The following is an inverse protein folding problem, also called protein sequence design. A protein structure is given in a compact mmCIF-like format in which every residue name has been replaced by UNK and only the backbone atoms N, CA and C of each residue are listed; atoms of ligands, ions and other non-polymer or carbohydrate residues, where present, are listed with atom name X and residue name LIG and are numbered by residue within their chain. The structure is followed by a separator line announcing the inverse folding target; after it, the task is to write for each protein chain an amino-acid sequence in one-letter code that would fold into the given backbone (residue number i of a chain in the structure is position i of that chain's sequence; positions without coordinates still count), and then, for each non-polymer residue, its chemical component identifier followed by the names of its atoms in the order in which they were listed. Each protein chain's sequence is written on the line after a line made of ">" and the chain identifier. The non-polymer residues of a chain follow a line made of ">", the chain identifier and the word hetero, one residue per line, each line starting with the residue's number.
data_IF_495481782142
#
_entry.id   IF_495481782142
#
_cell.length_a   1.000
_cell.length_b   1.000
_cell.length_c   1.000
_cell.angle_alpha   90.00
_cell.angle_beta   90.00
_cell.angle_gamma   90.00
#
_symmetry.space_group_name_H-M   'P 1'
#
loop_
_entity.id
_entity.type
_entity.pdbx_description
1 polymer ?
#
# COMPACT_ATOMS: atom_id res chain seq x y z
N UNK A 1 -55.20 51.37 -41.08
CA UNK A 1 -55.44 50.05 -40.21
C UNK A 1 -54.13 50.27 -39.21
N UNK A 2 -55.30 50.59 -37.98
CA UNK A 2 -54.27 50.89 -36.57
C UNK A 2 -54.11 49.86 -35.77
N UNK A 3 -52.74 50.06 -35.50
CA UNK A 3 -52.06 48.79 -34.44
C UNK A 3 -52.07 49.40 -33.32
N UNK A 4 -52.93 48.43 -32.42
CA UNK A 4 -53.05 48.78 -31.15
C UNK A 4 -51.89 49.11 -30.19
N UNK A 5 -51.87 49.92 -29.21
CA UNK A 5 -50.52 49.79 -28.61
C UNK A 5 -51.10 49.40 -27.02
N UNK A 6 -50.57 48.04 -26.85
CA UNK A 6 -50.90 48.01 -25.09
C UNK A 6 -49.32 47.83 -24.45
N UNK A 7 -48.70 48.73 -23.98
CA UNK A 7 -47.64 48.80 -23.32
C UNK A 7 -48.07 48.97 -22.35
N UNK A 8 -47.80 48.01 -21.07
CA UNK A 8 -47.77 47.70 -20.00
C UNK A 8 -46.75 48.98 -19.10
N UNK A 9 -47.28 50.11 -18.32
CA UNK A 9 -46.56 50.90 -17.68
C UNK A 9 -45.83 50.68 -16.07
N UNK A 10 -44.65 51.42 -16.63
CA UNK A 10 -43.97 51.08 -15.36
C UNK A 10 -44.00 51.55 -14.29
N UNK A 11 -44.87 52.19 -14.12
CA UNK A 11 -45.59 52.54 -12.69
C UNK A 11 -46.31 51.17 -12.42
N UNK A 12 -46.99 50.54 -12.64
CA UNK A 12 -47.62 49.42 -12.21
C UNK A 12 -46.68 47.65 -11.86
N UNK A 13 -45.15 47.71 -12.32
CA UNK A 13 -44.32 46.52 -11.71
C UNK A 13 -43.75 47.40 -10.64
N UNK A 14 -44.13 48.52 -10.07
CA UNK A 14 -43.66 48.97 -8.91
C UNK A 14 -44.81 48.72 -7.80
N UNK A 15 -46.00 48.24 -7.98
CA UNK A 15 -46.92 47.79 -7.17
C UNK A 15 -46.75 46.67 -6.54
N UNK A 16 -45.86 45.64 -7.45
CA UNK A 16 -45.78 44.12 -6.73
C UNK A 16 -45.08 44.03 -6.58
N UNK A 17 -44.32 44.79 -5.55
CA UNK A 17 -43.04 44.05 -3.93
C UNK A 17 -43.10 43.57 -3.56
N UNK A 18 -43.16 41.72 -3.97
CA UNK A 18 -43.11 40.60 -3.18
C UNK A 18 -41.74 40.09 -2.97
N UNK A 19 -41.24 39.83 -2.01
CA UNK A 19 -39.55 38.78 -1.72
C UNK A 19 -40.55 37.66 -1.56
N UNK A 20 -39.41 36.25 -1.99
CA UNK A 20 -39.48 35.12 -1.94
C UNK A 20 -38.45 34.07 -1.20
N UNK A 21 -38.30 34.06 0.02
CA UNK A 21 -37.08 33.73 0.63
C UNK A 21 -37.59 31.50 0.82
N UNK A 22 -36.53 31.26 -0.44
CA UNK A 22 -36.06 29.88 -0.02
C UNK A 22 -35.12 29.41 0.85
N UNK A 23 -35.43 29.10 1.73
CA UNK A 23 -34.55 27.55 2.69
C UNK A 23 -34.44 26.36 2.54
N UNK A 24 -33.29 25.95 2.06
CA UNK A 24 -33.04 24.43 2.34
C UNK A 24 -32.18 23.72 3.43
N UNK A 25 -32.52 23.07 3.96
CA UNK A 25 -31.95 22.36 5.25
C UNK A 25 -31.66 20.89 4.68
N UNK A 26 -29.80 20.71 4.81
CA UNK A 26 -29.20 19.13 3.95
C UNK A 26 -29.34 18.60 5.47
N UNK A 27 -29.39 17.68 5.49
CA UNK A 27 -29.52 16.92 6.90
C UNK A 27 -27.71 16.42 6.82
N UNK A 28 -26.89 17.08 8.20
CA UNK A 28 -25.64 16.54 7.82
C UNK A 28 -25.56 14.95 7.80
N UNK A 29 -25.27 14.04 7.04
CA UNK A 29 -25.05 13.15 7.16
C UNK A 29 -24.11 12.92 8.05
N UNK A 30 -23.79 12.48 9.39
CA UNK A 30 -22.64 12.22 10.04
C UNK A 30 -21.97 10.88 9.19
N UNK A 31 -21.13 11.39 8.48
CA UNK A 31 -19.57 10.28 7.81
C UNK A 31 -19.53 9.70 9.14
N UNK A 32 -19.59 8.58 9.18
CA UNK A 32 -18.55 7.46 9.91
C UNK A 32 -17.59 6.98 9.09
N UNK A 33 -16.40 7.44 9.65
CA UNK A 33 -15.15 6.84 9.04
C UNK A 33 -15.22 5.31 8.45
N UNK A 34 -15.90 5.06 7.21
CA UNK A 34 -15.72 3.93 6.93
C UNK A 34 -14.22 3.82 6.77
N UNK A 35 -12.82 2.88 6.68
CA UNK A 35 -11.68 2.63 6.48
C UNK A 35 -11.28 3.96 5.38
N UNK A 36 -10.12 4.72 5.62
CA UNK A 36 -9.96 5.63 4.44
C UNK A 36 -9.75 4.19 3.28
N UNK A 37 -10.53 5.52 1.98
CA UNK A 37 -10.42 5.00 0.51
C UNK A 37 -8.79 5.25 0.03
N UNK A 38 -7.66 4.29 0.93
CA UNK A 38 -6.49 4.56 0.31
C UNK A 38 -6.65 4.59 -1.06
N UNK A 39 -6.14 5.15 -2.00
CA UNK A 39 -6.23 5.58 -3.35
C UNK A 39 -5.62 3.88 -4.04
N UNK A 40 -6.16 3.09 -4.94
CA UNK A 40 -5.16 2.03 -5.47
C UNK A 40 -3.73 2.15 -6.47
N UNK A 41 -3.40 3.19 -6.26
CA UNK A 41 -2.37 3.89 -7.11
C UNK A 41 -1.79 4.65 -6.21
N UNK A 42 -0.94 4.08 -5.36
CA UNK A 42 0.11 4.48 -3.96
C UNK A 42 0.83 5.09 -5.31
N UNK A 43 1.79 6.43 -5.08
CA UNK A 43 2.86 7.08 -5.73
C UNK A 43 4.02 6.22 -5.62
N UNK A 44 4.73 5.24 -6.46
CA UNK A 44 5.56 4.17 -6.30
C UNK A 44 7.10 4.83 -5.83
N UNK A 45 7.58 5.10 -4.87
CA UNK A 45 8.87 5.43 -4.19
C UNK A 45 9.66 4.51 -4.38
N UNK A 46 11.00 4.44 -5.09
CA UNK A 46 12.16 3.87 -4.92
C UNK A 46 12.85 3.86 -3.45
N UNK A 47 12.27 4.80 -2.71
CA UNK A 47 12.59 4.75 -1.20
C UNK A 47 12.07 4.25 -0.12
N UNK A 48 10.94 4.09 -0.31
CA UNK A 48 9.97 3.01 0.49
C UNK A 48 9.77 1.43 0.31
N UNK A 49 9.57 1.03 1.45
CA UNK A 49 9.89 -0.64 1.58
C UNK A 49 8.49 -1.08 0.88
N UNK A 50 7.20 -0.50 0.97
CA UNK A 50 5.79 -0.49 0.60
C UNK A 50 5.75 -1.11 -1.15
N UNK A 51 6.99 -0.63 -1.85
CA UNK A 51 6.99 0.02 -3.14
C UNK A 51 7.51 -1.54 -3.51
N UNK A 52 8.32 -2.25 -2.98
CA UNK A 52 9.27 -3.56 -2.93
C UNK A 52 8.38 -4.81 -2.50
N UNK A 53 7.48 -4.66 -1.61
CA UNK A 53 7.32 -5.72 -0.97
C UNK A 53 6.03 -5.72 -0.12
N UNK A 54 4.67 -6.56 0.20
CA UNK A 54 3.59 -6.34 0.54
C UNK A 54 3.65 -7.41 1.12
N UNK A 55 2.86 -7.68 2.90
CA UNK A 55 2.22 -9.07 3.42
C UNK A 55 1.03 -8.88 3.77
N UNK A 56 0.26 -9.72 3.21
CA UNK A 56 -1.10 -9.88 3.16
C UNK A 56 -1.33 -10.32 4.81
N UNK A 57 -3.17 -10.38 5.43
CA UNK A 57 -3.30 -10.60 7.24
C UNK A 57 -2.93 -12.11 6.70
N UNK A 58 -2.97 -13.04 5.75
CA UNK A 58 -2.62 -14.75 5.73
C UNK A 58 -1.19 -14.32 6.18
N UNK A 59 -0.35 -13.65 5.79
CA UNK A 59 1.25 -13.93 5.42
C UNK A 59 1.77 -14.30 4.17
N UNK A 60 0.96 -14.00 3.44
CA UNK A 60 1.19 -14.10 1.71
C UNK A 60 2.30 -12.98 1.73
N UNK A 61 3.45 -13.05 1.06
CA UNK A 61 4.33 -11.82 0.65
C UNK A 61 4.06 -12.07 -0.56
N UNK A 62 3.78 -10.86 -1.36
CA UNK A 62 4.22 -10.13 -2.47
C UNK A 62 5.42 -9.20 -3.39
N UNK A 63 6.22 -9.73 -4.02
CA UNK A 63 7.33 -8.79 -4.51
C UNK A 63 6.75 -8.03 -5.28
N UNK A 64 7.42 -6.89 -5.34
CA UNK A 64 7.02 -6.38 -6.83
C UNK A 64 8.48 -5.78 -7.32
N UNK A 65 8.45 -6.51 -8.85
CA UNK A 65 9.89 -6.57 -9.25
C UNK A 65 9.45 -5.66 -11.13
N UNK A 66 10.65 -4.65 -10.95
CA UNK A 66 10.75 -3.20 -12.00
C UNK A 66 11.20 -3.89 -13.53
N UNK A 67 11.48 -5.27 -13.60
CA UNK A 67 11.83 -5.59 -14.45
C UNK A 67 11.14 -7.34 -15.07
N UNK A 68 11.42 -7.47 -16.29
CA UNK A 68 10.63 -8.53 -16.81
C UNK A 68 11.59 -9.89 -17.05
N UNK A 69 11.27 -10.68 -16.87
CA UNK A 69 12.00 -12.13 -16.68
C UNK A 69 11.29 -13.16 -18.83
N UNK A 70 12.19 -13.47 -18.95
CA UNK A 70 12.18 -14.09 -20.33
C UNK A 70 12.67 -15.21 -20.84
N UNK A 71 11.96 -16.00 -19.40
CA UNK A 71 12.29 -17.57 -19.60
C UNK A 71 13.63 -17.72 -18.83
N UNK A 72 14.70 -16.80 -18.27
CA UNK A 72 15.99 -16.73 -17.21
C UNK A 72 15.62 -17.46 -15.77
N UNK A 73 14.24 -17.66 -15.10
CA UNK A 73 13.96 -17.80 -13.98
C UNK A 73 14.39 -16.93 -13.08
N UNK A 74 14.22 -15.40 -13.03
CA UNK A 74 14.41 -14.42 -12.77
C UNK A 74 13.48 -14.27 -11.63
N UNK A 75 12.00 -14.38 -12.16
CA UNK A 75 11.42 -14.14 -11.04
C UNK A 75 11.43 -15.55 -9.51
N UNK A 76 11.61 -16.61 -9.86
CA UNK A 76 12.38 -17.89 -8.92
C UNK A 76 13.49 -16.91 -7.83
N UNK A 77 14.53 -16.59 -8.94
CA UNK A 77 15.64 -16.28 -8.37
C UNK A 77 15.40 -14.88 -7.17
N UNK A 78 14.60 -14.00 -7.54
CA UNK A 78 13.82 -12.54 -6.83
C UNK A 78 12.85 -13.49 -5.63
N UNK A 79 12.01 -14.33 -6.02
CA UNK A 79 11.41 -14.87 -4.64
C UNK A 79 12.24 -15.61 -4.02
N UNK A 80 13.11 -16.47 -4.12
CA UNK A 80 13.64 -17.60 -3.26
C UNK A 80 14.85 -16.01 -2.40
N UNK A 81 14.94 -14.97 -3.19
CA UNK A 81 16.24 -13.95 -2.36
C UNK A 81 15.23 -13.56 -1.14
N UNK A 82 14.03 -12.72 -1.20
CA UNK A 82 13.00 -12.55 -0.52
C UNK A 82 12.42 -13.49 0.34
N UNK A 83 12.39 -14.87 -0.14
CA UNK A 83 11.83 -15.96 0.82
C UNK A 83 13.06 -16.13 2.11
N UNK A 84 14.68 -16.10 2.02
CA UNK A 84 15.47 -16.25 2.90
C UNK A 84 15.80 -14.78 3.34
N UNK A 85 15.19 -13.74 3.07
CA UNK A 85 15.46 -12.45 3.86
C UNK A 85 14.47 -12.59 4.60
N UNK A 86 13.00 -12.93 4.81
CA UNK A 86 12.37 -13.21 5.15
C UNK A 86 11.83 -14.33 6.34
N UNK A 87 12.98 -15.57 6.50
CA UNK A 87 12.78 -16.90 6.89
C UNK A 87 11.50 -17.33 6.69
N UNK A 88 11.06 -17.72 5.17
CA UNK A 88 9.51 -18.26 4.64
C UNK A 88 9.82 -19.33 3.51
N UNK A 89 9.25 -20.21 3.33
CA UNK A 89 8.65 -21.19 2.03
C UNK A 89 8.93 -20.19 1.07
N UNK A 90 9.12 -20.99 -0.14
CA UNK A 90 9.38 -20.18 -1.51
C UNK A 90 8.04 -20.13 -1.93
N UNK A 91 6.93 -20.93 -1.75
CA UNK A 91 5.51 -20.78 -1.82
C UNK A 91 4.78 -19.64 -1.20
N UNK A 92 5.47 -18.92 -0.35
CA UNK A 92 4.78 -17.85 0.33
C UNK A 92 4.87 -16.98 0.01
N UNK A 93 5.90 -16.66 -1.45
CA UNK A 93 6.21 -15.51 -2.07
C UNK A 93 5.62 -15.09 -3.39
N UNK A 94 5.12 -14.90 -3.66
CA UNK A 94 4.70 -14.52 -5.25
C UNK A 94 5.02 -13.08 -5.83
N UNK A 95 5.65 -12.79 -7.07
CA UNK A 95 6.47 -12.20 -7.67
C UNK A 95 5.53 -11.53 -8.84
N UNK A 96 5.23 -10.16 -8.38
CA UNK A 96 4.36 -9.50 -9.59
C UNK A 96 5.80 -8.69 -10.44
N UNK A 97 5.82 -8.85 -11.75
CA UNK A 97 7.00 -8.61 -12.59
C UNK A 97 6.38 -7.55 -13.36
N UNK A 98 7.21 -6.02 -14.07
CA UNK A 98 7.24 -5.57 -15.00
C UNK A 98 5.67 -4.67 -15.25
N UNK A 99 4.99 -4.76 -14.53
CA UNK A 99 3.56 -4.15 -14.33
C UNK A 99 3.98 -2.37 -13.98
N UNK A 100 3.93 -1.27 -15.21
CA UNK A 100 3.95 0.13 -14.44
C UNK A 100 3.16 0.08 -13.63
N UNK A 101 2.12 -0.48 -13.39
CA UNK A 101 0.71 0.43 -12.16
C UNK A 101 1.23 0.28 -11.19
N UNK A 102 2.26 -0.95 -10.75
CA UNK A 102 2.82 -1.98 -9.74
C UNK A 102 3.89 -1.86 -9.15
N UNK A 103 4.89 -1.55 -10.22
CA UNK A 103 6.23 -1.80 -10.15
C UNK A 103 7.03 -0.89 -10.55
N UNK A 104 8.06 -0.27 -9.69
CA UNK A 104 9.11 0.91 -10.08
C UNK A 104 10.08 0.60 -11.18
N UNK A 105 10.33 1.54 -12.29
CA UNK A 105 11.38 1.37 -13.11
C UNK A 105 12.21 0.82 -12.35
N UNK A 106 12.61 0.01 -12.55
CA UNK A 106 14.33 -0.45 -12.60
C UNK A 106 14.82 -0.97 -14.01
N UNK A 107 14.18 -0.05 -14.79
CA UNK A 107 15.11 -0.50 -16.47
C UNK A 107 14.88 -1.66 -16.93
N UNK A 108 15.99 -2.12 -17.90
CA UNK A 108 15.10 -3.33 -18.64
C UNK A 108 16.66 -4.55 -18.12
N UNK A 109 15.72 -5.45 -18.24
CA UNK A 109 16.34 -6.75 -18.35
C UNK A 109 17.95 -7.26 -19.11
N UNK A 110 18.29 -6.48 -19.82
CA UNK A 110 19.69 -6.22 -20.50
C UNK A 110 21.01 -6.24 -19.71
N UNK A 111 22.01 -7.27 -20.37
CA UNK A 111 23.21 -6.96 -19.99
C UNK A 111 23.42 -8.31 -18.60
N UNK A 112 23.23 -8.82 -18.30
CA UNK A 112 23.21 -9.47 -17.18
C UNK A 112 22.66 -8.66 -15.74
N UNK A 113 21.83 -7.36 -15.79
CA UNK A 113 21.82 -6.85 -14.96
C UNK A 113 20.25 -7.02 -13.92
N UNK A 114 19.49 -8.16 -14.48
CA UNK A 114 18.38 -8.90 -13.89
C UNK A 114 18.38 -8.69 -12.75
N UNK A 115 19.34 -9.39 -11.87
CA UNK A 115 19.94 -9.93 -10.90
C UNK A 115 20.69 -9.36 -10.40
N UNK A 116 21.53 -9.44 -10.94
CA UNK A 116 23.07 -7.92 -10.56
C UNK A 116 22.65 -6.84 -10.06
N UNK A 117 21.40 -6.53 -10.42
CA UNK A 117 21.11 -4.64 -10.05
C UNK A 117 19.79 -4.93 -9.77
N UNK A 118 18.55 -5.39 -10.33
CA UNK A 118 17.07 -5.62 -9.69
C UNK A 118 16.81 -6.24 -8.38
N UNK A 119 17.57 -7.24 -7.97
CA UNK A 119 17.76 -7.76 -6.92
C UNK A 119 18.09 -7.29 -5.73
N UNK A 120 18.80 -6.16 -5.30
CA UNK A 120 19.41 -5.53 -4.24
C UNK A 120 18.47 -4.42 -3.85
N UNK A 121 17.38 -3.57 -4.75
CA UNK A 121 16.23 -3.21 -3.72
C UNK A 121 15.32 -4.19 -2.61
N UNK A 122 14.78 -5.05 -3.93
CA UNK A 122 13.64 -6.30 -3.08
C UNK A 122 14.51 -6.73 -1.52
N UNK A 123 15.82 -7.45 -1.49
CA UNK A 123 16.66 -7.85 -1.04
C UNK A 123 16.54 -6.79 0.33
N UNK A 124 17.11 -5.53 -0.07
CA UNK A 124 17.03 -4.47 1.46
C UNK A 124 15.87 -4.29 2.22
N UNK A 125 14.45 -4.39 0.89
CA UNK A 125 13.26 -4.19 1.57
C UNK A 125 12.90 -4.95 2.22
N UNK A 126 13.15 -6.26 2.20
CA UNK A 126 12.62 -7.94 2.67
C UNK A 126 13.81 -7.63 3.94
N UNK A 127 14.67 -7.68 4.10
CA UNK A 127 15.52 -7.45 5.36
C UNK A 127 15.18 -6.02 6.43
N UNK A 128 14.80 -5.14 5.59
CA UNK A 128 14.17 -4.07 6.65
C UNK A 128 12.84 -4.31 7.25
N UNK A 129 11.76 -4.92 6.30
CA UNK A 129 11.09 -5.76 6.41
C UNK A 129 10.70 -6.94 7.95
N UNK A 130 11.72 -7.42 8.06
CA UNK A 130 12.13 -8.24 8.71
C UNK A 130 12.37 -7.73 10.22
N UNK A 131 13.17 -6.37 9.86
CA UNK A 131 13.84 -5.94 10.89
C UNK A 131 12.59 -5.46 11.69
N UNK A 132 11.45 -4.69 11.27
CA UNK A 132 9.93 -4.25 11.50
C UNK A 132 9.27 -5.45 12.22
N UNK A 133 9.07 -6.12 11.74
CA UNK A 133 8.32 -7.24 12.36
C UNK A 133 9.01 -7.98 13.57
N UNK A 134 10.10 -8.37 13.70
CA UNK A 134 10.92 -8.30 14.67
C UNK A 134 10.59 -7.42 15.63
N UNK A 135 10.39 -6.48 15.72
CA UNK A 135 10.06 -4.79 16.86
C UNK A 135 8.67 -5.16 16.47
N UNK A 136 7.80 -5.09 15.89
CA UNK A 136 6.12 -5.53 16.02
C UNK A 136 5.86 -6.66 17.10
N UNK A 137 6.92 -7.53 16.40
CA UNK A 137 6.90 -9.09 17.48
C UNK A 137 7.08 -8.98 18.86
N UNK A 138 8.34 -8.41 18.97
CA UNK A 138 8.77 -7.95 20.11
C UNK A 138 7.62 -7.00 20.89
N UNK A 139 7.09 -5.97 20.43
CA UNK A 139 6.41 -5.26 21.07
C UNK A 139 4.57 -5.99 22.01
N UNK A 140 4.40 -7.06 20.81
CA UNK A 140 3.61 -7.71 20.65
C UNK A 140 3.21 -9.18 21.86
N UNK A 141 5.05 -9.07 22.06
CA UNK A 141 5.49 -10.25 22.86
C UNK A 141 5.57 -9.76 24.09
N UNK A 142 5.71 -8.57 24.25
CA UNK A 142 6.62 -7.58 25.85
C UNK A 142 8.41 -8.03 25.84
N UNK A 143 9.00 -8.46 24.95
CA UNK A 143 9.66 -8.91 25.38
C UNK A 143 10.73 -7.90 24.51
N UNK A 144 12.10 -7.77 24.94
CA UNK A 144 13.13 -7.10 24.08
C UNK A 144 13.33 -7.44 22.97
N UNK A 145 14.15 -6.84 21.74
CA UNK A 145 14.12 -7.14 20.51
C UNK A 145 15.50 -8.26 20.34
N UNK A 146 15.80 -8.18 20.93
CA UNK A 146 16.64 -9.36 21.26
C UNK A 146 17.03 -10.73 21.92
N UNK A 147 15.29 -10.60 22.38
CA UNK A 147 14.97 -11.86 22.80
C UNK A 147 13.96 -12.31 22.15
N UNK A 148 13.46 -12.15 20.67
CA UNK A 148 12.85 -12.67 19.94
C UNK A 148 13.62 -13.17 18.66
N UNK A 149 13.57 -13.96 17.74
CA UNK A 149 13.39 -14.58 16.59
C UNK A 149 12.49 -14.96 15.59
N UNK A 150 12.98 -14.91 14.13
CA UNK A 150 12.32 -15.51 13.34
C UNK A 150 12.30 -17.64 13.14
N UNK A 151 11.34 -17.76 12.58
CA UNK A 151 10.81 -19.37 12.23
C UNK A 151 10.04 -19.37 11.16
N UNK A 152 9.72 -19.74 10.22
CA UNK A 152 9.13 -19.77 9.47
C UNK A 152 7.91 -18.75 9.39
N UNK A 153 8.34 -17.76 8.69
CA UNK A 153 7.29 -16.30 8.64
C UNK A 153 6.63 -16.15 10.11
N UNK A 154 7.04 -16.52 11.20
CA UNK A 154 6.50 -15.96 12.30
C UNK A 154 7.71 -15.77 13.48
N UNK A 155 7.24 -14.65 14.53
CA UNK A 155 8.51 -14.03 14.96
C UNK A 155 7.93 -14.53 16.75
N UNK A 156 8.89 -15.36 17.37
CA UNK A 156 9.09 -15.83 18.66
C UNK A 156 9.53 -15.75 19.82
N UNK A 157 9.39 -15.89 20.70
CA UNK A 157 10.29 -15.25 22.07
C UNK A 157 11.00 -16.57 22.30
N UNK A 158 12.73 -16.06 22.33
CA UNK A 158 13.68 -17.38 22.58
C UNK A 158 13.37 -17.99 23.78
N UNK A 159 12.81 -17.29 24.56
CA UNK A 159 12.74 -18.05 26.41
C UNK A 159 11.62 -18.85 26.27
N UNK A 160 10.52 -18.49 25.41
CA UNK A 160 8.73 -18.94 25.39
C UNK A 160 8.11 -19.17 24.30
N UNK A 161 9.47 -20.24 23.12
CA UNK A 161 9.14 -20.26 21.84
C UNK A 161 7.41 -20.87 21.19
N UNK A 162 6.53 -20.96 22.13
CA UNK A 162 5.58 -20.90 22.24
C UNK A 162 4.66 -19.80 21.99
N UNK A 163 4.91 -18.94 22.49
CA UNK A 163 4.33 -17.35 22.13
C UNK A 163 5.04 -16.41 21.02
N UNK A 164 4.16 -17.28 20.28
CA UNK A 164 4.30 -16.02 18.77
C UNK A 164 3.86 -15.43 17.70
N UNK A 165 3.79 -14.67 17.06
CA UNK A 165 3.12 -14.35 16.31
C UNK A 165 3.38 -14.46 14.63
N UNK A 166 2.41 -14.77 13.97
CA UNK A 166 2.82 -14.86 12.12
C UNK A 166 2.89 -13.14 11.57
N UNK A 167 4.13 -13.23 10.47
CA UNK A 167 3.63 -11.92 10.13
C UNK A 167 2.61 -11.22 9.46
N UNK A 168 1.48 -12.08 9.25
CA UNK A 168 0.26 -11.36 8.66
C UNK A 168 -0.53 -10.84 10.11
N UNK A 169 -0.52 -11.34 11.50
CA UNK A 169 -1.20 -11.09 12.79
C UNK A 169 -0.33 -9.66 13.16
N UNK A 170 0.82 -9.60 12.98
CA UNK A 170 1.92 -8.05 13.34
C UNK A 170 1.59 -7.57 12.20
N UNK A 171 1.26 -7.25 11.12
CA UNK A 171 0.96 -6.15 9.55
C UNK A 171 -0.28 -5.69 10.22
N UNK A 172 -1.63 -7.10 10.39
CA UNK A 172 -2.55 -6.32 10.66
C UNK A 172 -3.66 -6.31 9.48
N UNK A 173 -3.08 -6.10 8.33
CA UNK A 173 -3.44 -5.74 6.95
C UNK A 173 -2.82 -4.05 6.59
N UNK A 174 -1.77 -4.02 7.43
CA UNK A 174 -1.41 -2.63 7.82
C UNK A 174 0.05 -1.77 6.52
N UNK A 175 0.45 -1.38 6.28
CA UNK A 175 1.68 -0.68 5.59
C UNK A 175 2.86 -1.09 6.13
N UNK A 176 4.32 -1.16 6.07
CA UNK A 176 5.25 -1.22 7.09
C UNK A 176 5.64 0.88 6.96
N UNK A 177 5.43 1.56 6.10
CA UNK A 177 5.35 2.99 5.95
C UNK A 177 6.86 3.20 6.24
N UNK A 178 8.06 2.69 5.78
CA UNK A 178 9.21 2.92 6.24
C UNK A 178 10.21 3.36 5.06
N UNK A 179 11.02 4.36 5.18
CA UNK A 179 12.06 4.45 4.15
C UNK A 179 13.09 3.51 4.61
N UNK A 180 13.40 3.00 2.86
CA UNK A 180 14.76 2.29 2.85
C UNK A 180 15.95 3.38 2.59
N UNK A 181 17.27 3.16 3.89
CA UNK A 181 18.50 3.59 3.87
C UNK A 181 18.76 2.91 2.38
N UNK A 182 20.07 3.88 1.78
CA UNK A 182 20.53 3.50 0.28
C UNK A 182 22.01 3.46 0.45
#
# INVERSE_FOLDING_TARGET
>A
MGWNDSAVKRRDVLKGGGCLVVSLAVPQVRQTSAAENRPLWRALSPGQLDTYLKIDESGQVTAFFGKMDMGQGVDISIAQIVADELDLTLERVDVVMGDTALTVNQGGASGSTGIERGANPLRSAAAEARRVLLELGAEQLGVDAEQVAVADGAVYSRTEPARRGGYGDLIGGGLFEVRLER
#
